data_IF_233050748947
#
_entry.id   IF_233050748947
#
_cell.length_a   1.000
_cell.length_b   1.000
_cell.length_c   1.000
_cell.angle_alpha   90.00
_cell.angle_beta   90.00
_cell.angle_gamma   90.00
#
_symmetry.space_group_name_H-M   'P 1'
#
loop_
_entity.id
_entity.type
_entity.pdbx_description
1 polymer ?
#
# COMPACT_ATOMS: atom_id res chain seq x y z
N UNK A 1 16.27 -30.35 5.00
CA UNK A 1 15.01 -29.78 4.60
C UNK A 1 14.85 -29.45 3.42
N UNK A 2 13.98 -30.01 2.80
CA UNK A 2 13.61 -30.55 1.31
C UNK A 2 12.26 -29.18 1.49
N UNK A 3 12.89 -28.00 0.33
CA UNK A 3 12.07 -27.46 -0.30
C UNK A 3 12.83 -25.38 -0.50
N UNK A 4 12.68 -25.06 -1.02
CA UNK A 4 12.85 -23.65 -1.54
C UNK A 4 12.99 -22.34 -0.18
N UNK A 5 14.22 -22.22 -0.12
CA UNK A 5 14.35 -20.63 0.86
C UNK A 5 14.42 -19.67 -0.05
N UNK A 6 13.19 -18.51 0.32
CA UNK A 6 12.86 -17.25 -0.60
C UNK A 6 14.47 -16.06 -0.37
N UNK A 7 15.33 -16.37 0.73
CA UNK A 7 16.20 -15.56 1.31
C UNK A 7 17.38 -16.38 0.92
N UNK A 8 17.85 -17.43 0.13
CA UNK A 8 18.91 -17.87 -0.35
C UNK A 8 18.71 -18.95 -1.58
N UNK A 9 17.72 -18.84 -2.25
CA UNK A 9 17.56 -19.76 -3.32
C UNK A 9 16.84 -18.97 -4.29
N UNK A 10 17.53 -17.73 -4.83
CA UNK A 10 17.35 -17.00 -5.58
C UNK A 10 18.29 -16.84 -6.98
N UNK A 11 18.08 -16.00 -7.90
CA UNK A 11 19.23 -16.02 -9.04
C UNK A 11 19.50 -14.38 -8.96
N UNK A 12 18.32 -13.29 -8.79
CA UNK A 12 17.98 -12.06 -8.93
C UNK A 12 16.92 -11.70 -7.86
N UNK A 13 16.03 -11.41 -8.14
CA UNK A 13 15.00 -11.38 -6.98
C UNK A 13 14.12 -12.25 -6.51
N UNK A 14 13.89 -12.12 -5.16
CA UNK A 14 13.32 -13.04 -4.11
C UNK A 14 11.66 -13.38 -4.29
N UNK A 15 11.28 -13.10 -5.38
CA UNK A 15 9.46 -12.95 -5.85
C UNK A 15 8.77 -14.39 -6.01
N UNK A 16 7.48 -14.48 -5.38
CA UNK A 16 6.78 -15.63 -5.43
C UNK A 16 5.46 -15.23 -6.18
N UNK A 17 4.68 -15.83 -7.24
CA UNK A 17 3.86 -15.82 -7.50
C UNK A 17 3.04 -17.23 -7.45
N UNK A 18 1.62 -17.44 -6.77
CA UNK A 18 1.16 -18.74 -7.02
C UNK A 18 -0.15 -18.77 -6.89
N UNK A 19 -0.25 -19.39 -8.35
CA UNK A 19 -2.23 -19.34 -8.82
C UNK A 19 -2.62 -20.92 -8.15
N UNK A 20 -3.85 -21.13 -8.37
CA UNK A 20 -5.01 -21.73 -7.92
C UNK A 20 -6.16 -21.29 -7.80
N UNK A 21 -7.21 -22.20 -7.65
CA UNK A 21 -8.48 -21.86 -7.16
C UNK A 21 -8.42 -21.93 -6.06
N UNK A 22 -9.99 -21.33 -5.73
CA UNK A 22 -10.19 -21.43 -4.23
C UNK A 22 -10.35 -23.04 -3.99
N UNK A 23 -9.38 -22.61 -2.73
CA UNK A 23 -9.42 -24.49 -2.17
C UNK A 23 -8.50 -25.46 -2.35
N UNK A 24 -7.33 -24.63 -3.66
CA UNK A 24 -6.29 -25.01 -3.73
C UNK A 24 -5.09 -25.53 -2.66
N UNK A 25 -5.35 -24.51 -2.01
CA UNK A 25 -4.29 -25.08 -0.56
C UNK A 25 -2.67 -23.93 -0.93
N UNK A 26 -3.60 -22.41 -1.49
CA UNK A 26 -2.27 -21.44 -1.93
C UNK A 26 -2.58 -21.08 -0.47
N UNK A 27 -2.65 -20.60 0.61
CA UNK A 27 -2.87 -20.27 2.00
C UNK A 27 -1.75 -21.38 2.79
N UNK A 28 -2.42 -22.11 3.09
CA UNK A 28 -1.90 -23.66 3.48
C UNK A 28 -0.26 -23.82 3.14
N UNK A 29 0.48 -23.98 1.55
CA UNK A 29 1.48 -23.41 1.11
C UNK A 29 2.02 -22.42 1.98
N UNK A 30 1.63 -21.41 1.84
CA UNK A 30 2.33 -19.62 2.47
C UNK A 30 2.40 -20.10 3.30
N UNK A 31 1.28 -20.55 4.28
CA UNK A 31 1.58 -20.74 5.59
C UNK A 31 3.09 -21.64 6.48
N UNK A 32 3.09 -22.67 5.39
CA UNK A 32 4.30 -23.53 5.42
C UNK A 32 5.41 -23.11 5.42
N UNK A 33 5.26 -22.18 4.45
CA UNK A 33 6.85 -21.36 3.78
C UNK A 33 7.23 -20.20 4.80
N UNK A 34 6.14 -19.96 5.67
CA UNK A 34 6.43 -18.64 6.64
C UNK A 34 6.71 -19.58 7.53
N UNK A 35 6.30 -20.20 8.11
CA UNK A 35 7.11 -21.51 9.49
C UNK A 35 8.37 -21.52 9.25
N UNK A 36 8.66 -22.09 8.06
CA UNK A 36 9.89 -22.44 7.90
C UNK A 36 10.90 -21.01 7.87
N UNK A 37 10.27 -19.98 6.99
CA UNK A 37 11.19 -18.81 7.07
C UNK A 37 11.34 -18.39 8.07
N UNK A 38 10.36 -18.29 9.37
CA UNK A 38 10.69 -17.69 10.90
C UNK A 38 11.20 -19.14 11.76
N UNK A 39 11.69 -20.55 11.14
CA UNK A 39 12.11 -20.92 11.85
C UNK A 39 13.77 -21.13 11.63
N UNK A 40 14.24 -20.57 10.17
CA UNK A 40 15.84 -20.35 9.66
C UNK A 40 16.10 -18.96 10.09
N UNK A 41 15.33 -17.89 9.98
CA UNK A 41 15.57 -16.03 9.93
C UNK A 41 15.31 -15.27 10.54
N UNK A 42 13.89 -15.83 11.04
CA UNK A 42 12.75 -14.89 11.90
C UNK A 42 13.49 -13.28 11.18
N UNK A 43 13.23 -13.32 9.82
CA UNK A 43 12.48 -11.59 9.66
C UNK A 43 11.14 -11.11 9.91
N UNK A 44 11.40 -9.93 9.73
CA UNK A 44 10.07 -9.29 9.81
C UNK A 44 9.31 -9.62 8.37
N UNK A 45 7.99 -9.81 8.91
CA UNK A 45 7.22 -10.24 8.29
C UNK A 45 5.73 -9.65 7.80
N UNK A 46 5.28 -9.01 6.82
CA UNK A 46 4.11 -8.25 6.39
C UNK A 46 3.61 -9.42 5.78
N UNK A 47 2.05 -9.42 6.38
CA UNK A 47 1.08 -10.45 5.86
C UNK A 47 -0.23 -9.73 5.41
N UNK A 48 -0.37 -9.39 4.58
CA UNK A 48 -1.94 -9.00 4.01
C UNK A 48 -3.03 -9.80 3.28
N UNK A 49 -3.96 -10.29 3.80
CA UNK A 49 -4.73 -11.23 3.01
C UNK A 49 -6.54 -10.61 3.53
N UNK A 50 -7.24 -11.48 2.30
CA UNK A 50 -8.76 -12.00 3.12
C UNK A 50 -9.10 -13.18 3.53
N UNK A 51 -9.55 -13.53 4.43
CA UNK A 51 -10.56 -14.39 4.78
C UNK A 51 -9.85 -14.98 6.40
N UNK A 52 -8.85 -14.44 7.10
CA UNK A 52 -7.87 -15.20 8.32
C UNK A 52 -7.48 -16.59 8.35
N UNK A 53 -6.61 -16.86 6.89
CA UNK A 53 -5.74 -17.77 6.79
C UNK A 53 -4.40 -18.09 7.43
N UNK A 54 -3.99 -16.62 7.76
CA UNK A 54 -3.10 -16.89 8.53
C UNK A 54 -3.11 -16.31 10.26
N UNK A 55 -4.19 -16.39 10.76
CA UNK A 55 -4.26 -15.85 11.55
C UNK A 55 -3.96 -17.28 12.70
N UNK A 56 -3.63 -18.33 12.73
CA UNK A 56 -3.40 -19.40 13.52
C UNK A 56 -1.71 -19.22 13.16
N UNK A 57 -1.22 -18.79 11.81
CA UNK A 57 0.39 -18.60 12.11
C UNK A 57 0.12 -17.50 12.57
N UNK A 58 0.22 -16.68 13.11
CA UNK A 58 0.36 -15.23 13.81
C UNK A 58 0.46 -15.83 15.45
N UNK A 59 -0.51 -16.20 16.03
CA UNK A 59 -0.63 -16.76 16.96
C UNK A 59 0.53 -17.64 17.88
N UNK A 60 0.38 -18.52 16.58
CA UNK A 60 2.03 -19.46 16.76
C UNK A 60 3.15 -18.73 17.21
N UNK A 61 3.35 -17.73 16.23
CA UNK A 61 4.41 -17.00 16.14
C UNK A 61 4.80 -15.92 17.58
N UNK A 62 3.52 -15.70 18.36
CA UNK A 62 3.38 -15.25 19.65
C UNK A 62 3.33 -15.97 21.03
N UNK A 63 2.92 -16.85 20.35
CA UNK A 63 3.16 -18.26 21.54
C UNK A 63 4.24 -18.58 22.13
N UNK A 64 5.07 -18.31 20.72
CA UNK A 64 7.19 -18.56 20.82
C UNK A 64 7.38 -17.36 21.03
N UNK A 65 6.62 -16.05 21.10
CA UNK A 65 7.64 -15.25 22.04
C UNK A 65 7.95 -14.41 20.97
N UNK A 66 7.71 -14.05 19.79
CA UNK A 66 7.54 -12.65 18.52
C UNK A 66 6.50 -12.01 18.74
N UNK A 67 6.95 -11.07 18.60
CA UNK A 67 5.87 -9.55 18.65
C UNK A 67 5.18 -9.92 17.18
N UNK A 68 3.87 -10.04 17.77
CA UNK A 68 2.93 -9.88 16.77
C UNK A 68 2.26 -8.68 16.52
N UNK A 69 1.60 -8.01 15.25
CA UNK A 69 0.57 -7.11 15.06
C UNK A 69 -0.12 -7.11 14.52
N UNK A 70 -1.76 -7.52 15.24
CA UNK A 70 -2.95 -8.22 13.90
C UNK A 70 -3.74 -7.10 13.69
N UNK A 71 -4.04 -6.41 12.84
CA UNK A 71 -4.90 -5.06 11.98
C UNK A 71 -6.23 -6.34 11.72
N UNK A 72 -7.00 -5.94 12.11
CA UNK A 72 -8.43 -6.32 11.28
C UNK A 72 -8.75 -4.83 10.56
N UNK A 73 -9.20 -4.74 8.81
CA UNK A 73 -10.15 -3.91 8.68
C UNK A 73 -11.34 -4.36 8.46
N UNK A 74 -12.28 -3.55 9.00
CA UNK A 74 -13.69 -3.67 8.43
C UNK A 74 -14.43 -2.39 8.76
N UNK A 75 -15.60 -2.23 8.40
CA UNK A 75 -16.36 -0.93 8.55
C UNK A 75 -16.20 -0.13 9.87
N UNK A 76 -15.90 -0.86 10.74
CA UNK A 76 -15.94 -0.43 12.03
C UNK A 76 -14.59 -0.05 12.44
N UNK A 77 -13.82 -0.21 11.60
CA UNK A 77 -12.20 0.13 11.88
C UNK A 77 -11.93 1.65 12.30
N UNK A 78 -11.50 1.98 12.99
CA UNK A 78 -11.51 3.41 12.97
C UNK A 78 -9.45 3.58 12.58
N UNK A 79 -9.46 4.51 11.80
CA UNK A 79 -7.92 5.33 11.97
C UNK A 79 -6.63 4.48 11.45
N UNK A 80 -7.03 3.62 10.95
CA UNK A 80 -5.64 2.76 10.92
C UNK A 80 -4.71 2.10 10.05
N UNK A 81 -4.98 3.52 9.07
CA UNK A 81 -4.12 3.43 8.30
C UNK A 81 -3.91 5.32 8.12
N UNK A 82 -2.93 5.75 7.76
CA UNK A 82 -2.08 7.61 7.41
C UNK A 82 -2.02 7.50 5.94
N UNK A 83 -2.87 7.04 5.14
CA UNK A 83 -2.68 7.28 3.54
C UNK A 83 -2.03 8.95 3.55
N UNK A 84 -2.01 9.53 3.77
CA UNK A 84 -1.63 11.29 3.54
C UNK A 84 -0.48 11.05 4.70
N UNK A 85 0.45 10.02 4.90
CA UNK A 85 1.43 10.13 6.06
C UNK A 85 2.97 11.03 5.34
N UNK A 86 2.95 10.78 3.69
CA UNK A 86 3.83 11.27 3.05
C UNK A 86 3.98 12.26 2.45
N UNK A 87 2.73 13.16 2.64
CA UNK A 87 2.28 14.13 2.15
C UNK A 87 3.19 15.58 3.04
N UNK A 88 4.15 15.32 3.82
CA UNK A 88 4.90 16.18 4.51
C UNK A 88 5.52 16.54 3.94
N UNK A 89 6.17 15.29 2.63
CA UNK A 89 7.33 15.51 1.71
C UNK A 89 7.20 16.37 0.47
N UNK A 90 5.72 17.21 0.45
CA UNK A 90 5.71 17.94 -0.78
C UNK A 90 5.47 19.47 -0.20
N UNK A 91 5.73 19.35 0.83
CA UNK A 91 5.94 21.03 1.59
C UNK A 91 6.87 22.18 0.30
N UNK A 92 6.64 23.22 0.16
CA UNK A 92 7.47 23.81 -0.94
C UNK A 92 7.73 23.47 -2.26
N UNK A 93 7.21 22.11 -2.13
CA UNK A 93 7.12 21.99 -4.01
C UNK A 93 6.07 22.65 -4.60
N UNK A 94 5.95 22.43 -5.93
CA UNK A 94 5.18 23.10 -6.94
C UNK A 94 4.21 21.39 -7.00
N UNK A 95 2.71 22.07 -7.42
CA UNK A 95 1.89 20.69 -7.45
C UNK A 95 1.92 20.96 -9.61
N UNK A 96 2.34 19.90 -9.53
CA UNK A 96 2.77 19.19 -11.17
C UNK A 96 0.90 18.69 -11.37
N UNK A 97 0.50 19.29 -12.30
CA UNK A 97 -1.07 19.38 -13.02
C UNK A 97 -1.02 18.49 -14.14
N UNK A 98 -2.29 17.59 -14.09
CA UNK A 98 -2.18 16.44 -15.46
C UNK A 98 -2.49 17.32 -16.26
N UNK A 99 -1.82 17.31 -17.92
CA UNK A 99 -2.41 17.70 -18.70
C UNK A 99 -3.85 17.19 -20.07
N UNK A 100 -3.17 15.82 -19.78
CA UNK A 100 -4.84 15.14 -20.45
C UNK A 100 -5.42 14.04 -19.52
N UNK A 101 -6.01 13.56 -20.05
CA UNK A 101 -7.27 12.51 -19.26
C UNK A 101 -6.65 11.36 -19.01
N UNK A 102 -5.45 11.30 -20.29
CA UNK A 102 -4.58 9.96 -20.48
C UNK A 102 -4.03 9.43 -19.62
N UNK A 103 -3.34 10.69 -18.89
CA UNK A 103 -2.24 10.69 -17.69
C UNK A 103 -2.99 10.47 -16.58
N UNK A 104 -4.28 10.28 -16.42
CA UNK A 104 -4.82 10.03 -15.24
C UNK A 104 -5.32 8.50 -15.04
N UNK A 105 -4.73 7.46 -15.97
CA UNK A 105 -4.90 6.06 -16.10
C UNK A 105 -3.98 5.33 -14.65
N UNK A 106 -4.90 4.57 -14.22
CA UNK A 106 -3.98 4.23 -12.56
C UNK A 106 -2.69 3.65 -12.96
N UNK A 107 -2.62 2.75 -14.42
CA UNK A 107 -0.99 2.07 -14.61
C UNK A 107 -0.16 2.80 -14.71
N UNK A 108 -0.68 4.64 -15.25
CA UNK A 108 0.33 5.45 -15.40
C UNK A 108 0.49 6.48 -14.08
N UNK A 109 -0.53 6.62 -13.50
CA UNK A 109 0.12 7.23 -12.45
C UNK A 109 1.07 7.10 -11.41
N UNK A 110 2.00 5.79 -11.50
CA UNK A 110 3.04 5.25 -10.60
C UNK A 110 4.62 4.43 -12.17
N UNK A 111 4.05 5.00 -13.00
CA UNK A 111 4.63 4.99 -14.05
C UNK A 111 5.93 6.00 -14.49
N UNK A 112 6.27 6.33 -13.39
CA UNK A 112 7.51 7.18 -13.59
C UNK A 112 9.02 6.24 -13.12
N UNK A 113 8.92 5.16 -13.87
CA UNK A 113 10.18 4.33 -13.91
C UNK A 113 10.79 4.69 -15.23
N UNK A 114 10.80 6.09 -15.37
CA UNK A 114 12.13 6.69 -16.72
C UNK A 114 13.43 6.35 -15.65
N UNK A 115 14.41 5.38 -16.40
CA UNK A 115 15.43 5.03 -15.87
C UNK A 115 16.57 5.95 -15.08
N UNK A 116 16.27 7.68 -15.79
CA UNK A 116 17.07 8.22 -15.14
C UNK A 116 16.29 9.36 -14.02
N UNK A 117 15.05 9.05 -13.59
CA UNK A 117 14.26 9.43 -12.67
C UNK A 117 14.53 8.50 -10.90
N UNK A 118 15.13 8.84 -10.36
CA UNK A 118 14.91 7.46 -9.50
C UNK A 118 14.04 8.33 -8.16
N UNK A 119 13.76 9.41 -8.24
CA UNK A 119 12.83 10.07 -7.43
C UNK A 119 11.08 9.70 -7.23
N UNK A 120 10.79 8.49 -5.88
CA UNK A 120 9.29 8.53 -5.94
C UNK A 120 8.97 9.55 -5.98
N UNK A 121 7.70 9.72 -7.06
CA UNK A 121 6.03 10.21 -6.81
C UNK A 121 5.02 10.16 -6.00
N UNK A 122 5.39 10.78 -4.43
CA UNK A 122 4.96 11.53 -3.82
C UNK A 122 3.18 11.76 -3.76
N UNK A 123 3.60 12.83 -5.21
CA UNK A 123 2.23 13.43 -5.15
C UNK A 123 1.52 12.39 -5.82
N UNK A 124 1.68 12.03 -7.05
CA UNK A 124 1.05 10.34 -7.78
C UNK A 124 0.29 9.31 -6.68
N UNK A 125 1.14 8.50 -5.81
CA UNK A 125 0.97 7.65 -4.67
C UNK A 125 -0.08 8.32 -3.93
N UNK A 126 -0.32 9.60 -3.39
CA UNK A 126 -0.96 10.20 -2.29
C UNK A 126 -2.62 10.56 -3.09
N UNK A 127 -2.53 10.50 -4.61
CA UNK A 127 -3.48 11.04 -5.36
C UNK A 127 -4.39 9.53 -5.65
N UNK A 128 -3.52 8.49 -5.98
CA UNK A 128 -4.32 7.39 -5.81
C UNK A 128 -5.16 7.02 -5.16
N UNK A 129 -4.51 7.16 -3.74
CA UNK A 129 -5.15 6.70 -2.23
C UNK A 129 -6.62 7.94 -2.15
N UNK A 130 -6.30 8.79 -2.38
CA UNK A 130 -7.62 9.86 -2.90
C UNK A 130 -8.41 9.14 -3.28
N UNK A 131 -8.35 9.67 -4.43
CA UNK A 131 -9.01 8.99 -5.53
C UNK A 131 -9.68 7.63 -5.77
N UNK A 132 -9.23 6.82 -4.71
CA UNK A 132 -9.65 4.96 -4.21
C UNK A 132 -10.43 5.39 -3.32
N UNK A 133 -10.34 6.90 -2.21
CA UNK A 133 -11.43 6.71 -1.14
C UNK A 133 -12.33 7.41 -1.67
N UNK A 134 -12.26 8.50 -2.61
CA UNK A 134 -13.17 9.22 -3.48
C UNK A 134 -14.53 8.66 -3.70
N UNK A 135 -13.72 7.45 -4.98
CA UNK A 135 -14.40 6.31 -5.59
C UNK A 135 -14.89 5.35 -5.00
N UNK A 136 -14.27 5.26 -3.83
CA UNK A 136 -15.14 3.70 -3.27
C UNK A 136 -14.06 2.59 -3.67
N UNK A 137 -13.37 3.14 -5.16
CA UNK A 137 -12.83 1.79 -5.94
C UNK A 137 -13.75 0.91 -6.91
N UNK A 138 -14.90 1.74 -6.98
CA UNK A 138 -15.77 1.38 -7.70
C UNK A 138 -15.36 1.99 -9.33
N UNK A 139 -15.14 0.99 -10.15
CA UNK A 139 -14.68 1.17 -11.53
C UNK A 139 -15.63 2.05 -12.51
N UNK A 140 -16.98 1.97 -11.88
CA UNK A 140 -18.20 3.48 -12.69
C UNK A 140 -17.84 4.75 -12.37
N UNK A 141 -17.42 4.84 -10.92
CA UNK A 141 -16.86 6.65 -10.49
C UNK A 141 -15.56 6.57 -10.59
N UNK A 142 -14.89 5.58 -10.50
CA UNK A 142 -13.41 5.39 -11.26
C UNK A 142 -13.44 6.35 -12.97
N UNK A 143 -14.32 6.06 -13.89
CA UNK A 143 -14.52 6.15 -14.85
C UNK A 143 -15.04 7.49 -15.07
N UNK A 144 -15.40 7.61 -14.05
CA UNK A 144 -16.42 9.42 -14.42
C UNK A 144 -15.41 10.22 -13.53
N UNK A 145 -14.38 10.30 -12.91
CA UNK A 145 -13.20 10.69 -12.67
C UNK A 145 -12.31 11.06 -13.64
N UNK A 146 -12.15 13.14 -13.73
CA UNK A 146 -11.58 13.52 -14.80
C UNK A 146 -10.28 14.69 -14.42
N UNK A 147 -9.76 15.25 -15.04
CA UNK A 147 -8.68 15.99 -14.68
C UNK A 147 -9.03 17.37 -13.71
N UNK A 148 -10.46 17.92 -13.74
CA UNK A 148 -10.39 18.96 -13.02
C UNK A 148 -10.78 17.84 -11.91
N UNK A 149 -11.29 16.89 -11.24
CA UNK A 149 -11.32 16.29 -9.98
C UNK A 149 -9.89 15.56 -9.94
N UNK A 150 -8.91 15.38 -10.42
CA UNK A 150 -7.52 15.41 -10.38
C UNK A 150 -6.60 16.76 -9.64
N UNK A 151 -6.96 17.66 -10.68
CA UNK A 151 -6.32 18.73 -10.76
C UNK A 151 -6.47 19.64 -8.85
N UNK A 152 -8.05 19.81 -8.73
CA UNK A 152 -8.73 19.94 -6.97
C UNK A 152 -7.82 18.73 -6.29
N UNK A 153 -8.08 17.37 -6.48
CA UNK A 153 -7.56 16.14 -5.26
C UNK A 153 -6.08 16.99 -5.11
N UNK A 154 -5.29 17.28 -6.04
CA UNK A 154 -3.91 17.19 -5.82
C UNK A 154 -3.28 18.68 -5.20
N UNK A 155 -4.01 19.49 -5.35
CA UNK A 155 -4.32 20.64 -4.16
C UNK A 155 -5.07 20.50 -3.10
N UNK A 156 -5.91 20.25 -2.72
CA UNK A 156 -6.18 19.82 -1.16
C UNK A 156 -5.24 18.99 -0.36
N UNK A 157 -4.71 18.17 -1.14
CA UNK A 157 -3.36 17.01 -0.57
C UNK A 157 -2.50 18.05 -0.18
N UNK A 158 -1.92 19.27 -1.40
CA UNK A 158 -1.09 20.09 -1.19
C UNK A 158 -1.29 21.24 0.09
N UNK A 159 -2.70 21.78 -0.39
CA UNK A 159 -2.60 22.63 0.91
C UNK A 159 -2.84 22.21 2.55
N UNK A 160 -3.35 20.78 2.52
CA UNK A 160 -3.13 20.15 3.97
C UNK A 160 -1.63 19.53 4.16
N UNK A 161 -0.86 19.79 3.27
CA UNK A 161 0.57 19.08 3.68
C UNK A 161 0.58 20.36 4.26
N UNK A 162 0.89 21.65 3.75
CA UNK A 162 1.22 23.31 3.90
C UNK A 162 0.95 23.47 5.47
N UNK A 163 -0.85 23.45 5.69
CA UNK A 163 -1.46 23.77 6.81
C UNK A 163 -1.02 23.02 7.63
N UNK A 164 -0.91 21.40 7.81
CA UNK A 164 -0.71 20.48 8.93
C UNK A 164 1.17 21.11 9.11
N UNK A 165 2.09 21.26 8.27
CA UNK A 165 3.10 21.05 8.35
C UNK A 165 3.24 22.57 9.44
N UNK A 166 2.98 23.56 9.27
CA UNK A 166 2.74 25.00 10.06
C UNK A 166 2.05 24.52 11.38
N UNK A 167 1.53 23.63 11.84
CA UNK A 167 1.16 23.00 12.87
C UNK A 167 1.30 22.14 14.04
N UNK A 168 2.79 21.63 13.35
CA UNK A 168 3.49 20.48 13.57
C UNK A 168 2.29 18.93 13.38
N UNK A 169 1.72 18.98 13.10
CA UNK A 169 0.56 17.75 12.80
C UNK A 169 0.48 16.81 11.78
N UNK A 170 0.76 15.87 11.95
CA UNK A 170 0.24 14.80 10.79
C UNK A 170 -0.87 14.88 9.99
N UNK A 171 -0.53 14.90 8.63
CA UNK A 171 -2.02 15.30 7.77
C UNK A 171 -2.63 13.78 7.61
N UNK A 172 -3.64 14.10 7.68
CA UNK A 172 -5.01 13.27 7.68
C UNK A 172 -5.85 13.14 7.22
N UNK A 173 -6.80 12.09 7.01
CA UNK A 173 -7.57 12.21 5.58
C UNK A 173 -8.70 13.00 5.74
N UNK A 174 -8.61 14.11 7.13
CA UNK A 174 -10.00 15.09 7.53
C UNK A 174 -9.23 16.23 6.93
N UNK A 175 -7.96 16.36 6.71
CA UNK A 175 -7.54 17.64 6.48
C UNK A 175 -7.42 17.78 4.69
N UNK A 176 -7.44 16.81 3.97
CA UNK A 176 -8.16 17.00 2.50
C UNK A 176 -9.00 16.96 2.23
N UNK A 177 -9.54 17.87 1.68
CA UNK A 177 -10.74 18.70 1.66
C UNK A 177 -10.99 19.73 0.41
#
# INVERSE_FOLDING_TARGET
LLGFDPLKDYSSNAHLNLFGPSGSGKSATLVGQCLRLMALHRPRLFIIEAGNSFGLFGQFCERYGLSVNRIQVNAKSHGLMAPFADAKHLVGQAVPHVSDDIALDLEHLNDNDSPEDDHRDILGELEIMARLMITGGEQREMDDYRRADSSMVRDAIKEAAEHCHRLDEQVRPTHVK
#
